data_IF_147326076645
#
_entry.id   IF_147326076645
#
_cell.length_a   1.000
_cell.length_b   1.000
_cell.length_c   1.000
_cell.angle_alpha   90.00
_cell.angle_beta   90.00
_cell.angle_gamma   90.00
#
_symmetry.space_group_name_H-M   'P 1'
#
loop_
_entity.id
_entity.type
_entity.pdbx_description
1 polymer ?
#
# COMPACT_ATOMS: atom_id res chain seq x y z
N UNK A 1 64.89 24.02 37.71
CA UNK A 1 66.02 22.70 37.74
C UNK A 1 65.27 21.60 38.07
N UNK A 2 65.20 20.74 36.77
CA UNK A 2 65.06 18.86 36.79
C UNK A 2 65.81 18.51 38.42
N UNK A 3 64.82 17.47 39.11
CA UNK A 3 65.34 16.16 39.63
C UNK A 3 63.95 15.66 40.21
N UNK A 4 63.95 14.33 39.97
CA UNK A 4 63.84 13.19 40.52
C UNK A 4 62.74 12.63 42.03
N UNK A 5 61.98 11.75 40.66
CA UNK A 5 60.91 10.92 41.65
C UNK A 5 61.63 9.69 42.88
N UNK A 6 61.21 9.43 43.84
CA UNK A 6 61.13 8.79 44.62
C UNK A 6 59.68 7.79 45.35
N UNK A 7 59.09 6.60 44.55
CA UNK A 7 58.16 5.75 44.79
C UNK A 7 57.53 5.91 46.46
N UNK A 8 55.99 5.60 46.61
CA UNK A 8 55.78 5.10 48.18
C UNK A 8 55.29 2.91 47.54
N UNK A 9 55.18 2.31 48.11
CA UNK A 9 55.31 1.20 48.77
C UNK A 9 53.73 1.08 49.47
N UNK A 10 52.87 -0.11 49.52
CA UNK A 10 51.57 -0.24 49.24
C UNK A 10 50.92 -0.61 50.72
N UNK A 11 49.70 0.26 50.53
CA UNK A 11 48.70 -0.37 51.64
C UNK A 11 47.37 -1.02 50.81
N UNK A 12 47.41 -2.31 51.96
CA UNK A 12 46.12 -2.88 51.50
C UNK A 12 44.83 -2.52 52.01
N UNK A 13 43.68 -2.53 51.52
CA UNK A 13 42.34 -2.49 51.28
C UNK A 13 41.42 -3.69 50.98
N UNK A 14 40.83 -4.51 52.15
CA UNK A 14 40.29 -5.64 51.53
C UNK A 14 39.15 -4.92 51.06
N UNK A 15 38.64 -5.45 49.65
CA UNK A 15 37.38 -5.25 49.19
C UNK A 15 36.23 -6.31 49.39
N UNK A 16 35.41 -6.04 50.01
CA UNK A 16 34.11 -6.92 49.79
C UNK A 16 33.66 -7.15 48.62
N UNK A 17 33.37 -8.22 48.26
CA UNK A 17 32.59 -8.60 47.18
C UNK A 17 31.30 -8.55 46.96
N UNK A 18 30.64 -7.48 46.54
CA UNK A 18 29.11 -7.86 46.29
C UNK A 18 29.12 -8.30 45.02
N UNK A 19 28.80 -9.55 45.12
CA UNK A 19 28.77 -9.79 43.48
C UNK A 19 27.03 -9.43 42.78
N UNK A 20 27.40 -8.61 41.95
CA UNK A 20 26.25 -7.71 41.21
C UNK A 20 26.01 -8.93 40.22
N UNK A 21 25.04 -9.69 39.68
CA UNK A 21 24.28 -10.67 38.79
C UNK A 21 24.26 -10.00 37.79
N UNK A 22 24.56 -9.30 36.68
CA UNK A 22 24.14 -8.73 35.52
C UNK A 22 23.97 -10.38 34.71
N UNK A 23 22.71 -10.63 34.66
CA UNK A 23 22.31 -11.37 33.84
C UNK A 23 21.81 -10.71 32.06
N UNK A 24 23.10 -10.77 31.39
CA UNK A 24 22.91 -10.62 29.97
C UNK A 24 21.64 -11.40 29.29
N UNK A 25 20.97 -10.10 29.06
CA UNK A 25 19.97 -10.87 28.33
C UNK A 25 19.90 -10.51 27.22
N UNK A 26 20.80 -11.34 26.10
CA UNK A 26 21.03 -10.88 25.22
C UNK A 26 19.40 -11.45 24.44
N UNK A 27 19.21 -10.24 23.40
CA UNK A 27 17.93 -10.39 22.48
C UNK A 27 18.20 -11.86 21.49
N UNK A 28 17.38 -13.10 22.48
CA UNK A 28 17.43 -13.86 21.44
C UNK A 28 16.60 -13.32 19.86
N UNK A 29 17.79 -13.72 18.94
CA UNK A 29 17.42 -13.25 17.27
C UNK A 29 16.75 -14.71 16.93
N UNK A 30 15.14 -14.61 16.90
CA UNK A 30 14.42 -15.44 16.33
C UNK A 30 15.14 -15.51 14.56
N UNK A 31 15.68 -16.46 14.50
CA UNK A 31 16.04 -17.11 13.30
C UNK A 31 14.81 -17.54 12.76
N UNK A 32 14.19 -16.77 11.48
CA UNK A 32 13.11 -17.30 10.82
C UNK A 32 13.37 -18.46 10.23
N UNK A 33 13.15 -19.48 10.85
CA UNK A 33 13.20 -20.97 10.31
C UNK A 33 12.07 -20.93 8.38
N UNK A 34 13.20 -20.49 7.69
CA UNK A 34 12.59 -21.04 6.59
C UNK A 34 12.43 -22.39 6.22
N UNK A 35 11.51 -22.97 6.34
CA UNK A 35 11.06 -23.88 6.05
C UNK A 35 11.09 -24.57 4.34
N UNK A 36 11.83 -25.12 3.99
CA UNK A 36 12.38 -25.43 2.34
C UNK A 36 11.70 -26.66 2.45
N UNK A 37 10.19 -26.74 2.32
CA UNK A 37 9.47 -27.84 2.43
C UNK A 37 8.33 -27.41 0.61
N UNK A 38 8.51 -27.74 -0.17
CA UNK A 38 7.50 -27.88 -1.52
C UNK A 38 5.74 -27.97 -0.77
N UNK A 39 5.05 -27.14 -1.02
CA UNK A 39 4.01 -27.16 -0.41
C UNK A 39 3.47 -26.55 1.15
N UNK A 40 3.15 -25.37 1.45
CA UNK A 40 2.46 -25.22 2.48
C UNK A 40 1.75 -23.81 2.39
N UNK A 41 0.76 -24.11 3.03
CA UNK A 41 -0.64 -23.38 2.45
C UNK A 41 -0.76 -21.98 2.33
N UNK A 42 -1.80 -21.60 1.67
CA UNK A 42 -1.88 -19.97 1.43
C UNK A 42 -2.37 -19.03 3.11
N UNK A 43 -1.21 -17.95 2.85
CA UNK A 43 -1.46 -16.86 4.21
C UNK A 43 -3.04 -16.25 4.39
N UNK A 44 -2.86 -16.58 5.28
CA UNK A 44 -4.65 -16.06 5.92
C UNK A 44 -5.21 -14.76 5.41
N UNK A 45 -4.01 -14.05 4.72
CA UNK A 45 -4.35 -12.69 4.87
C UNK A 45 -4.95 -12.49 2.96
N UNK A 46 -4.20 -13.67 2.43
CA UNK A 46 -4.83 -13.60 1.06
C UNK A 46 -5.87 -14.83 0.98
N UNK A 47 -6.45 -15.36 1.65
CA UNK A 47 -7.65 -16.20 2.17
C UNK A 47 -8.78 -15.19 2.23
N UNK A 48 -8.41 -14.31 3.58
CA UNK A 48 -9.16 -12.93 3.44
C UNK A 48 -9.58 -12.14 2.08
N UNK A 49 -8.92 -11.88 1.33
CA UNK A 49 -9.47 -11.08 -0.10
C UNK A 49 -9.65 -11.96 -0.90
N UNK A 50 -9.75 -13.06 -0.99
CA UNK A 50 -9.92 -13.84 -2.49
C UNK A 50 -10.06 -15.40 -2.17
N UNK A 51 -11.11 -16.36 -2.18
CA UNK A 51 -11.06 -17.88 -2.80
C UNK A 51 -10.12 -18.24 -3.79
N UNK A 52 -9.88 -17.45 -4.26
CA UNK A 52 -9.23 -17.79 -5.87
C UNK A 52 -8.21 -16.86 -5.85
N UNK A 53 -7.67 -16.74 -4.91
CA UNK A 53 -6.77 -15.03 -4.74
C UNK A 53 -5.15 -16.20 -5.27
N UNK A 54 -4.19 -15.51 -5.94
CA UNK A 54 -3.47 -15.88 -7.43
C UNK A 54 -2.10 -16.59 -5.45
N UNK A 55 -1.72 -16.35 -4.88
CA UNK A 55 -1.37 -17.32 -4.05
C UNK A 55 -1.85 -18.00 -3.34
N UNK A 56 -3.21 -18.52 -3.59
CA UNK A 56 -3.36 -19.48 -2.62
C UNK A 56 -3.99 -20.72 -3.95
N UNK A 57 -4.09 -20.37 -4.84
CA UNK A 57 -4.47 -21.66 -5.97
C UNK A 57 -3.29 -22.40 -6.24
N UNK A 58 -3.38 -23.62 -6.26
CA UNK A 58 -2.73 -24.64 -6.99
C UNK A 58 -2.27 -24.34 -8.58
N UNK A 59 -1.04 -24.23 -8.97
CA UNK A 59 -0.40 -24.14 -10.13
C UNK A 59 -2.02 -25.20 -11.22
N UNK A 60 -2.09 -24.78 -12.38
CA UNK A 60 -2.74 -25.91 -13.44
C UNK A 60 -1.82 -26.80 -13.54
N UNK A 61 -1.68 -27.75 -13.71
CA UNK A 61 -0.94 -29.30 -13.76
C UNK A 61 -0.42 -29.57 -15.20
N UNK A 62 -1.42 -28.53 -16.39
CA UNK A 62 -0.70 -27.97 -17.83
C UNK A 62 0.23 -27.29 -17.41
N UNK A 63 -0.04 -26.19 -16.63
CA UNK A 63 1.37 -25.35 -16.94
C UNK A 63 2.78 -25.45 -16.03
N UNK A 64 3.68 -25.67 -16.90
CA UNK A 64 5.55 -26.50 -16.43
C UNK A 64 5.94 -25.49 -17.04
N UNK A 65 6.38 -24.62 -16.48
CA UNK A 65 7.55 -23.55 -16.95
C UNK A 65 8.49 -23.98 -16.40
N UNK A 66 9.22 -23.91 -17.85
CA UNK A 66 10.69 -24.64 -18.01
C UNK A 66 11.21 -23.16 -17.39
N UNK A 67 11.25 -22.32 -17.31
CA UNK A 67 11.72 -21.05 -16.84
C UNK A 67 10.67 -19.94 -16.59
N UNK A 68 11.57 -19.77 -14.84
CA UNK A 68 10.56 -18.62 -14.13
C UNK A 68 11.21 -18.17 -13.21
N UNK A 69 10.88 -16.96 -12.83
CA UNK A 69 11.61 -15.94 -11.98
C UNK A 69 11.64 -14.63 -12.68
N UNK A 70 12.69 -13.87 -11.96
CA UNK A 70 13.22 -12.48 -11.93
C UNK A 70 14.39 -11.95 -11.21
N UNK A 71 15.31 -12.21 -12.32
CA UNK A 71 16.89 -11.91 -11.58
C UNK A 71 16.77 -10.48 -10.93
N UNK A 72 18.05 -10.52 -10.06
CA UNK A 72 18.36 -8.93 -10.13
C UNK A 72 18.63 -8.03 -10.96
N UNK A 73 19.35 -8.25 -11.79
CA UNK A 73 19.28 -7.78 -13.11
C UNK A 73 18.08 -7.13 -14.19
N UNK A 74 17.49 -8.41 -14.00
CA UNK A 74 16.30 -7.86 -14.85
C UNK A 74 15.31 -6.81 -13.70
N UNK A 75 15.19 -6.89 -12.36
CA UNK A 75 14.91 -5.90 -11.47
C UNK A 75 14.95 -4.73 -11.77
N UNK A 76 16.65 -4.18 -12.39
CA UNK A 76 17.38 -3.03 -12.47
C UNK A 76 16.62 -2.30 -14.29
N UNK A 77 16.68 -3.17 -14.93
CA UNK A 77 16.32 -2.97 -16.43
C UNK A 77 14.43 -2.62 -16.49
N UNK A 78 13.97 -3.66 -15.84
CA UNK A 78 12.26 -3.18 -15.88
C UNK A 78 12.27 -2.32 -15.09
N UNK A 79 12.85 -1.57 -14.19
CA UNK A 79 12.75 -0.39 -13.27
C UNK A 79 12.91 1.18 -14.21
N UNK A 80 14.58 0.98 -14.48
CA UNK A 80 15.02 1.50 -15.97
C UNK A 80 14.02 1.94 -17.09
N UNK A 81 14.04 0.81 -18.03
CA UNK A 81 12.68 0.75 -18.59
C UNK A 81 11.22 1.62 -18.31
N UNK A 82 10.53 1.30 -16.90
CA UNK A 82 9.05 1.82 -16.70
C UNK A 82 9.77 3.58 -16.36
N UNK A 83 10.93 3.63 -16.06
CA UNK A 83 11.01 5.50 -15.36
C UNK A 83 11.33 5.85 -16.65
N UNK A 84 12.48 5.28 -18.02
CA UNK A 84 12.53 6.42 -19.36
C UNK A 84 11.45 6.34 -19.39
N UNK A 85 10.57 5.38 -19.98
CA UNK A 85 9.04 5.85 -20.42
C UNK A 85 7.88 6.61 -19.62
N UNK A 86 8.19 6.87 -18.52
CA UNK A 86 7.05 7.55 -18.03
C UNK A 86 7.74 8.86 -18.03
N UNK A 87 9.12 9.19 -17.71
CA UNK A 87 9.90 10.43 -18.01
C UNK A 87 9.81 11.02 -19.32
N UNK A 88 9.67 10.21 -20.22
CA UNK A 88 9.47 11.18 -21.68
C UNK A 88 7.91 11.47 -22.02
N UNK A 89 7.01 10.31 -21.32
CA UNK A 89 5.66 11.36 -21.02
C UNK A 89 6.11 12.41 -20.38
N UNK A 90 6.05 12.56 -19.11
CA UNK A 90 6.33 13.62 -18.26
C UNK A 90 7.21 15.00 -18.92
N UNK A 91 7.76 14.94 -19.70
CA UNK A 91 9.09 16.26 -20.38
C UNK A 91 7.96 16.47 -21.79
N UNK A 92 7.08 15.73 -22.08
CA UNK A 92 6.67 16.18 -23.22
C UNK A 92 7.23 15.34 -24.86
N UNK A 93 8.42 14.47 -24.77
CA UNK A 93 9.63 14.51 -25.38
C UNK A 93 9.47 14.23 -26.56
N UNK A 94 7.90 13.21 -27.03
CA UNK A 94 6.96 12.91 -27.86
C UNK A 94 5.77 13.89 -28.63
N UNK A 95 5.71 15.07 -28.08
CA UNK A 95 4.68 16.18 -28.32
C UNK A 95 2.98 15.82 -28.57
N UNK A 96 2.55 14.63 -28.50
CA UNK A 96 1.43 13.85 -29.03
C UNK A 96 0.71 13.58 -27.58
N UNK A 97 1.07 14.22 -26.36
CA UNK A 97 0.74 13.94 -24.97
C UNK A 97 0.69 15.52 -24.14
N UNK A 98 0.11 15.68 -23.44
CA UNK A 98 0.08 16.55 -22.25
C UNK A 98 1.47 16.14 -21.47
N UNK A 99 2.05 17.49 -20.90
CA UNK A 99 3.16 16.99 -20.18
C UNK A 99 2.28 16.69 -18.55
N UNK A 100 3.11 16.01 -17.80
CA UNK A 100 2.75 15.31 -16.75
C UNK A 100 3.33 16.41 -15.14
N UNK A 101 2.41 16.60 -14.72
CA UNK A 101 2.89 17.61 -13.53
C UNK A 101 2.81 16.89 -12.47
N UNK A 102 2.51 15.56 -12.07
CA UNK A 102 2.54 15.04 -10.90
C UNK A 102 2.97 13.24 -11.29
N UNK A 103 3.86 13.00 -12.50
CA UNK A 103 4.47 11.74 -12.53
C UNK A 103 5.42 11.31 -10.84
N UNK A 104 5.24 10.10 -10.60
CA UNK A 104 6.41 9.79 -9.96
C UNK A 104 7.23 8.99 -10.48
N UNK A 105 8.26 8.89 -9.78
CA UNK A 105 9.47 7.66 -10.09
C UNK A 105 8.75 6.28 -9.34
N UNK A 106 9.10 5.31 -10.39
CA UNK A 106 8.85 3.88 -9.62
C UNK A 106 9.37 3.19 -9.01
N UNK A 107 9.12 2.59 -7.91
CA UNK A 107 10.25 1.86 -7.41
C UNK A 107 9.71 -0.20 -7.14
N UNK A 108 11.24 -0.80 -6.38
CA UNK A 108 10.57 -1.48 -7.43
C UNK A 108 9.50 -2.44 -5.69
N UNK A 109 8.83 -3.16 -5.56
CA UNK A 109 8.38 -3.75 -4.24
C UNK A 109 8.16 -5.34 -4.57
N UNK A 110 9.05 -5.88 -3.45
CA UNK A 110 9.06 -7.49 -3.57
C UNK A 110 7.35 -8.13 -3.49
N UNK A 111 6.53 -8.22 -2.49
CA UNK A 111 5.28 -8.39 -2.56
C UNK A 111 4.23 -8.26 -4.04
N UNK A 112 4.22 -7.08 -4.81
CA UNK A 112 3.79 -6.99 -6.14
C UNK A 112 4.60 -8.29 -6.65
N UNK A 113 6.02 -8.15 -6.62
CA UNK A 113 6.87 -9.22 -7.69
C UNK A 113 6.15 -10.46 -7.42
N UNK A 114 6.26 -11.29 -5.79
CA UNK A 114 5.39 -12.59 -5.83
C UNK A 114 4.15 -13.11 -6.39
N UNK A 115 3.03 -11.83 -5.74
CA UNK A 115 1.95 -11.99 -6.64
C UNK A 115 2.12 -11.75 -8.19
N UNK A 116 2.70 -10.91 -8.72
CA UNK A 116 3.16 -11.15 -10.90
C UNK A 116 4.09 -12.43 -10.92
N UNK A 117 4.56 -13.11 -9.82
CA UNK A 117 5.40 -14.26 -10.22
C UNK A 117 4.60 -15.42 -10.02
N UNK A 118 3.75 -15.27 -9.19
CA UNK A 118 2.77 -16.61 -8.89
C UNK A 118 1.25 -16.25 -10.12
N UNK A 119 0.98 -15.36 -10.61
CA UNK A 119 0.35 -15.21 -12.11
C UNK A 119 1.17 -16.00 -13.01
N UNK A 120 2.18 -15.62 -12.73
CA UNK A 120 3.22 -16.20 -14.45
C UNK A 120 3.09 -17.59 -14.16
N UNK A 121 3.28 -17.92 -12.74
CA UNK A 121 3.09 -19.52 -13.42
C UNK A 121 1.69 -20.55 -13.19
N UNK A 122 0.87 -19.54 -13.39
CA UNK A 122 -0.73 -20.04 -13.70
C UNK A 122 -0.65 -20.69 -14.92
N UNK A 123 0.61 -19.76 -15.82
CA UNK A 123 0.53 -19.92 -17.63
C UNK A 123 -1.17 -19.23 -18.25
N UNK A 124 -1.92 -18.85 -17.09
CA UNK A 124 -2.97 -18.40 -17.70
C UNK A 124 -3.82 -16.88 -18.21
N UNK A 125 -4.49 -16.58 -18.69
CA UNK A 125 -4.70 -14.97 -18.72
C UNK A 125 -5.57 -14.14 -17.69
N UNK A 126 -5.15 -12.72 -17.66
CA UNK A 126 -5.37 -12.17 -16.53
C UNK A 126 -6.67 -13.18 -15.83
N UNK A 127 -6.22 -13.19 -14.77
CA UNK A 127 -7.56 -12.85 -13.64
C UNK A 127 -8.54 -11.81 -13.97
N UNK A 128 -9.83 -12.34 -13.83
CA UNK A 128 -11.03 -11.38 -14.48
C UNK A 128 -11.41 -10.35 -12.43
N UNK A 129 -10.77 -10.57 -11.86
CA UNK A 129 -10.98 -10.23 -10.34
C UNK A 129 -10.06 -9.36 -10.03
N UNK A 130 -10.54 -8.18 -8.93
CA UNK A 130 -9.82 -7.10 -8.68
C UNK A 130 -9.10 -7.87 -7.57
N UNK A 131 -9.36 -8.80 -6.90
CA UNK A 131 -9.03 -8.87 -5.10
C UNK A 131 -8.27 -9.40 -5.05
N UNK A 132 -7.90 -10.74 -6.61
CA UNK A 132 -7.36 -11.72 -6.63
C UNK A 132 -5.63 -11.81 -6.77
N UNK A 133 -4.75 -10.34 -6.57
CA UNK A 133 -4.03 -9.97 -6.44
C UNK A 133 -3.78 -9.11 -5.55
N UNK A 134 -4.83 -8.59 -4.57
CA UNK A 134 -4.24 -7.83 -3.79
C UNK A 134 -3.36 -8.10 -2.21
N UNK A 135 -2.76 -7.38 -2.03
CA UNK A 135 -1.84 -7.39 -0.99
C UNK A 135 -2.07 -6.36 0.05
N UNK A 136 -1.54 -6.76 1.27
CA UNK A 136 -2.00 -5.55 2.34
C UNK A 136 -1.29 -4.05 1.90
N UNK A 137 -0.32 -3.63 1.77
CA UNK A 137 0.09 -2.98 0.91
C UNK A 137 -1.31 -1.56 -0.04
N UNK A 138 -1.43 -2.68 -0.87
CA UNK A 138 -2.10 -2.22 -1.89
C UNK A 138 -3.49 -2.67 -2.36
N UNK A 139 -4.70 -2.29 -1.27
CA UNK A 139 -5.94 -2.74 -1.83
C UNK A 139 -6.76 -2.86 -3.16
N UNK A 140 -6.01 -2.08 -4.11
CA UNK A 140 -5.96 -2.34 -5.34
C UNK A 140 -4.58 -2.36 -6.18
N UNK A 141 -4.36 -3.45 -6.85
CA UNK A 141 -3.35 -3.57 -7.74
C UNK A 141 -3.43 -3.55 -9.27
N UNK A 142 -2.74 -2.93 -10.17
CA UNK A 142 -2.51 -3.15 -11.07
C UNK A 142 -1.80 -4.18 -11.91
N UNK A 143 -2.26 -4.94 -13.32
CA UNK A 143 -1.90 -5.70 -13.62
C UNK A 143 -1.47 -5.06 -15.16
N UNK A 144 -0.34 -5.62 -15.78
CA UNK A 144 -0.38 -5.21 -17.41
C UNK A 144 1.16 -6.27 -17.80
N UNK A 145 1.39 -6.50 -18.89
CA UNK A 145 2.76 -7.54 -19.28
C UNK A 145 2.61 -7.78 -20.52
N UNK A 146 3.08 -8.89 -21.02
CA UNK A 146 3.35 -9.23 -22.42
C UNK A 146 2.98 -11.06 -22.77
N UNK A 147 2.14 -11.35 -23.79
CA UNK A 147 2.69 -12.92 -23.47
C UNK A 147 3.02 -13.24 -25.23
N UNK A 148 4.76 -13.86 -25.66
CA UNK A 148 5.20 -13.91 -26.22
C UNK A 148 5.20 -15.25 -26.76
N UNK A 149 4.69 -15.68 -27.87
CA UNK A 149 4.53 -16.57 -28.61
C UNK A 149 6.37 -17.11 -29.63
N UNK A 150 6.87 -18.16 -29.17
CA UNK A 150 7.82 -18.09 -30.09
C UNK A 150 8.64 -19.70 -30.27
N UNK A 151 9.55 -19.79 -30.99
CA UNK A 151 9.75 -21.25 -31.37
C UNK A 151 11.08 -21.31 -30.72
N UNK A 152 11.92 -20.03 -30.23
CA UNK A 152 13.03 -20.04 -30.03
C UNK A 152 13.35 -20.16 -28.51
N UNK A 153 14.62 -21.41 -28.03
CA UNK A 153 15.17 -22.73 -26.81
C UNK A 153 15.35 -20.92 -26.38
N UNK A 154 15.34 -19.80 -26.60
CA UNK A 154 16.25 -19.02 -25.93
C UNK A 154 15.27 -18.67 -24.22
N UNK A 155 15.73 -18.75 -23.53
CA UNK A 155 15.16 -18.47 -21.96
C UNK A 155 15.76 -17.03 -21.59
N UNK A 156 16.16 -16.48 -22.17
CA UNK A 156 16.41 -15.22 -21.81
C UNK A 156 14.84 -13.88 -22.04
N UNK A 157 14.33 -13.57 -20.90
CA UNK A 157 13.60 -12.74 -21.06
C UNK A 157 14.20 -11.07 -21.79
N UNK A 158 12.91 -10.41 -22.33
CA UNK A 158 12.94 -9.63 -22.77
C UNK A 158 12.37 -8.74 -22.39
N UNK A 159 12.64 -7.73 -21.42
CA UNK A 159 11.69 -6.97 -20.58
C UNK A 159 11.88 -5.27 -21.22
N UNK A 160 12.93 -5.19 -21.45
CA UNK A 160 12.86 -3.53 -22.58
C UNK A 160 12.00 -3.80 -23.62
N UNK A 161 11.62 -5.21 -24.48
CA UNK A 161 10.72 -5.28 -26.04
C UNK A 161 9.43 -5.69 -25.25
N UNK A 162 9.28 -5.95 -23.89
CA UNK A 162 7.59 -6.33 -23.15
C UNK A 162 7.23 -4.85 -22.72
N UNK A 163 7.94 -4.08 -21.84
CA UNK A 163 7.81 -2.48 -21.76
C UNK A 163 7.48 -1.98 -22.66
N UNK A 164 8.74 -2.05 -23.90
CA UNK A 164 8.26 -1.40 -25.17
C UNK A 164 6.88 -1.42 -25.65
N UNK A 165 6.79 -2.86 -26.07
CA UNK A 165 5.03 -2.85 -26.12
C UNK A 165 3.91 -2.28 -25.78
N UNK A 166 4.72 -2.52 -24.14
CA UNK A 166 3.21 -1.37 -23.46
C UNK A 166 3.02 -0.36 -23.99
N UNK A 167 4.65 0.77 -23.83
CA UNK A 167 4.69 1.98 -24.42
C UNK A 167 3.87 2.24 -25.92
N UNK A 168 4.55 1.59 -27.07
CA UNK A 168 3.64 1.57 -28.30
C UNK A 168 2.11 1.68 -27.97
N UNK A 169 1.58 1.05 -27.71
CA UNK A 169 0.10 1.19 -27.40
C UNK A 169 -0.46 2.63 -27.73
N UNK A 170 0.25 3.20 -26.58
CA UNK A 170 -0.17 5.06 -27.46
C UNK A 170 -0.18 5.08 -28.28
N UNK A 171 0.32 5.14 -29.74
CA UNK A 171 0.51 5.00 -31.21
C UNK A 171 -1.36 5.12 -31.61
N UNK A 172 -2.05 4.08 -30.86
CA UNK A 172 -3.23 4.25 -31.31
C UNK A 172 -4.18 4.96 -30.55
N UNK A 173 -3.68 5.39 -30.05
CA UNK A 173 -4.25 6.94 -29.44
C UNK A 173 -4.44 8.13 -30.60
N UNK A 174 -5.40 8.61 -30.62
CA UNK A 174 -5.18 9.94 -31.78
C UNK A 174 -4.43 10.91 -31.35
N UNK A 175 -3.92 12.03 -32.25
CA UNK A 175 -3.06 12.94 -31.39
C UNK A 175 -4.40 14.16 -31.05
N UNK A 176 -4.66 14.20 -29.69
CA UNK A 176 -5.07 15.30 -28.84
C UNK A 176 -4.47 16.40 -28.76
N UNK A 177 -4.95 17.57 -28.48
CA UNK A 177 -4.66 18.94 -28.00
C UNK A 177 -3.74 18.26 -26.64
N UNK A 178 -2.31 19.06 -26.61
CA UNK A 178 -1.45 19.27 -25.38
C UNK A 178 -1.55 19.83 -24.30
N UNK A 179 -3.23 19.60 -23.90
CA UNK A 179 -4.21 19.89 -23.09
C UNK A 179 -5.02 19.53 -22.62
N UNK A 180 -5.54 18.06 -23.46
CA UNK A 180 -6.64 17.42 -22.89
C UNK A 180 -6.07 16.73 -22.08
N UNK A 181 -7.25 16.50 -21.08
CA UNK A 181 -6.59 14.89 -20.48
C UNK A 181 -6.78 13.93 -20.60
N UNK A 182 -5.61 13.32 -20.43
CA UNK A 182 -5.45 11.40 -20.92
C UNK A 182 -6.13 10.67 -19.77
N UNK A 183 -7.05 9.48 -20.70
CA UNK A 183 -8.15 8.47 -19.57
C UNK A 183 -7.86 6.99 -20.17
N UNK A 184 -8.11 5.84 -19.71
CA UNK A 184 -7.75 4.73 -20.36
C UNK A 184 -9.31 4.61 -21.35
N UNK A 185 -8.85 3.99 -22.27
CA UNK A 185 -9.28 3.35 -23.17
C UNK A 185 -9.44 1.84 -23.74
N UNK A 186 -10.34 1.49 -24.28
CA UNK A 186 -10.25 -0.03 -24.43
C UNK A 186 -8.96 0.33 -26.02
N UNK A 187 -8.16 -0.92 -25.06
CA UNK A 187 -6.65 -1.33 -26.14
C UNK A 187 -5.56 -0.46 -25.62
N UNK A 188 -5.51 0.26 -24.78
CA UNK A 188 -4.55 1.04 -24.61
C UNK A 188 -3.97 0.78 -23.09
N UNK A 189 -4.59 -0.03 -22.24
CA UNK A 189 -4.31 -0.17 -20.90
C UNK A 189 -3.32 -0.28 -20.58
N UNK A 190 -2.40 -0.84 -20.85
CA UNK A 190 -0.90 -1.35 -20.70
C UNK A 190 -0.39 -0.24 -20.68
N UNK A 191 -0.66 0.90 -21.48
CA UNK A 191 0.16 2.47 -21.54
C UNK A 191 -0.23 3.09 -20.70
N UNK A 192 -1.76 3.19 -20.27
CA UNK A 192 -2.26 3.97 -19.44
C UNK A 192 -2.16 3.64 -17.99
N UNK A 193 -1.55 2.53 -17.35
CA UNK A 193 -1.30 1.69 -16.60
C UNK A 193 0.21 2.48 -16.23
N UNK A 194 1.44 2.22 -17.41
CA UNK A 194 2.45 2.75 -17.36
C UNK A 194 2.71 3.70 -17.24
N UNK A 195 1.94 5.11 -17.38
CA UNK A 195 1.93 5.95 -17.61
C UNK A 195 1.00 6.83 -16.49
N UNK A 196 0.57 5.78 -15.57
CA UNK A 196 -0.65 6.31 -14.56
C UNK A 196 0.59 6.91 -13.46
N UNK A 197 0.48 7.92 -12.86
CA UNK A 197 0.84 9.58 -12.52
C UNK A 197 1.06 8.65 -11.10
N UNK A 198 -0.10 8.05 -10.26
CA UNK A 198 -0.08 7.90 -8.88
C UNK A 198 0.62 6.42 -8.74
N UNK A 199 1.01 5.63 -9.72
CA UNK A 199 2.00 4.19 -9.33
C UNK A 199 2.86 4.72 -8.87
N UNK A 200 3.41 4.26 -7.94
CA UNK A 200 5.27 4.35 -7.76
C UNK A 200 5.67 3.08 -7.29
N UNK A 201 4.75 1.84 -6.88
CA UNK A 201 5.75 0.88 -7.02
C UNK A 201 4.81 -0.30 -8.10
N UNK A 202 6.07 -1.14 -8.31
CA UNK A 202 6.24 -2.06 -9.31
C UNK A 202 6.61 -3.42 -8.83
N UNK A 203 6.14 -4.88 -9.64
CA UNK A 203 7.05 -5.91 -9.12
C UNK A 203 6.61 -6.64 -9.91
N UNK A 204 7.61 -7.75 -10.77
CA UNK A 204 7.22 -8.46 -11.77
C UNK A 204 7.74 -9.34 -11.82
N UNK A 205 6.95 -10.47 -12.85
CA UNK A 205 7.13 -12.31 -12.64
C UNK A 205 7.05 -12.51 -14.20
N UNK A 206 7.94 -13.60 -14.15
CA UNK A 206 8.24 -14.16 -15.28
C UNK A 206 7.82 -15.97 -15.98
N UNK A 207 7.42 -16.26 -16.83
CA UNK A 207 7.44 -18.00 -17.01
C UNK A 207 7.45 -18.28 -18.62
N UNK A 208 8.57 -19.11 -18.47
CA UNK A 208 8.03 -19.47 -20.43
C UNK A 208 7.62 -21.24 -20.40
N UNK A 209 6.73 -21.73 -20.75
CA UNK A 209 6.10 -22.65 -21.01
C UNK A 209 5.81 -23.36 -22.28
N UNK A 210 5.37 -24.74 -22.37
CA UNK A 210 4.93 -25.07 -23.59
C UNK A 210 3.69 -24.34 -23.89
N UNK A 211 3.48 -24.00 -25.21
CA UNK A 211 2.40 -23.52 -25.57
C UNK A 211 1.44 -24.70 -26.34
N UNK A 212 -0.10 -24.04 -26.00
CA UNK A 212 -0.36 -25.08 -26.79
C UNK A 212 -1.21 -24.69 -28.07
N UNK A 213 -0.38 -23.50 -28.62
CA UNK A 213 -0.47 -23.43 -30.21
C UNK A 213 0.85 -23.57 -31.08
N UNK A 214 0.66 -23.27 -32.82
CA UNK A 214 1.34 -23.63 -33.19
C UNK A 214 2.77 -23.60 -33.37
N UNK A 215 3.37 -22.52 -32.14
CA UNK A 215 4.92 -22.23 -31.89
C UNK A 215 5.31 -23.12 -30.51
N UNK A 216 6.81 -23.71 -30.56
CA UNK A 216 6.75 -24.27 -29.22
C UNK A 216 6.66 -23.88 -27.52
N UNK A 217 6.83 -22.08 -27.50
CA UNK A 217 7.03 -21.83 -26.23
C UNK A 217 6.12 -20.26 -26.24
N UNK A 218 5.51 -20.22 -25.42
CA UNK A 218 4.82 -18.81 -24.70
C UNK A 218 5.46 -18.36 -23.55
N UNK A 219 6.11 -17.15 -23.84
CA UNK A 219 6.57 -16.71 -22.50
C UNK A 219 5.62 -15.69 -22.01
N UNK A 220 5.33 -15.25 -20.73
CA UNK A 220 4.16 -14.83 -19.87
C UNK A 220 5.06 -13.71 -19.03
N UNK A 221 5.07 -12.39 -19.20
CA UNK A 221 5.50 -11.63 -18.66
C UNK A 221 4.78 -10.78 -18.29
N UNK A 222 4.77 -10.42 -16.83
CA UNK A 222 3.32 -10.45 -15.65
C UNK A 222 4.13 -9.04 -14.71
N UNK A 223 3.51 -8.11 -14.45
CA UNK A 223 3.92 -7.00 -13.54
C UNK A 223 2.61 -6.60 -12.74
N UNK A 224 2.55 -5.69 -11.84
CA UNK A 224 1.60 -5.88 -10.79
C UNK A 224 2.33 -4.32 -10.41
N UNK A 225 1.38 -3.48 -10.15
CA UNK A 225 1.56 -2.06 -9.89
C UNK A 225 0.71 -1.80 -8.50
N UNK A 226 1.39 -0.35 -7.84
CA UNK A 226 0.56 -0.07 -6.88
C UNK A 226 0.81 1.27 -6.49
N UNK A 227 -0.02 2.08 -6.05
CA UNK A 227 -1.35 1.50 -6.36
C UNK A 227 -1.97 1.30 -7.79
N UNK A 228 -3.17 0.39 -7.98
CA UNK A 228 -3.41 0.22 -9.29
C UNK A 228 -4.05 1.29 -10.02
N UNK A 229 -3.21 1.39 -11.32
CA UNK A 229 -3.76 2.54 -12.03
C UNK A 229 -5.06 2.17 -13.00
N UNK A 230 -5.79 2.72 -14.23
CA UNK A 230 -6.69 2.91 -14.78
C UNK A 230 -8.18 3.16 -14.15
N UNK A 231 -8.19 3.83 -13.12
CA UNK A 231 -9.66 4.02 -12.26
C UNK A 231 -10.40 4.62 -13.33
N UNK A 232 -11.23 4.06 -13.56
CA UNK A 232 -12.82 4.35 -14.49
C UNK A 232 -13.05 5.53 -14.26
N UNK A 233 -12.83 6.93 -15.01
CA UNK A 233 -13.35 7.79 -14.98
C UNK A 233 -12.05 9.18 -14.09
N UNK A 234 -11.18 8.36 -13.97
CA UNK A 234 -9.78 9.73 -13.62
C UNK A 234 -8.67 9.18 -14.75
N UNK A 235 -8.14 10.70 -14.48
CA UNK A 235 -7.07 11.37 -15.56
C UNK A 235 -5.82 9.83 -15.14
N UNK A 236 -5.01 10.08 -16.06
CA UNK A 236 -3.37 8.66 -16.22
C UNK A 236 -2.65 9.55 -15.41
N UNK A 237 -2.73 11.12 -15.64
CA UNK A 237 -2.03 12.07 -14.75
C UNK A 237 -2.45 13.28 -14.96
N UNK A 238 -1.99 14.54 -14.11
CA UNK A 238 -2.39 15.81 -13.94
C UNK A 238 -1.73 16.69 -14.85
N UNK A 239 -2.41 17.32 -16.28
CA UNK A 239 -1.67 17.57 -17.22
C UNK A 239 -0.87 19.47 -16.48
N UNK A 240 -0.08 19.21 -16.82
CA UNK A 240 0.99 20.31 -16.27
C UNK A 240 2.19 20.41 -16.67
N UNK A 241 3.04 21.68 -16.49
CA UNK A 241 4.55 21.41 -16.52
C UNK A 241 5.18 20.13 -16.15
N UNK A 242 6.07 19.93 -16.19
CA UNK A 242 6.73 18.05 -15.39
C UNK A 242 7.26 19.04 -14.05
N UNK A 243 6.97 18.27 -13.06
CA UNK A 243 6.90 18.47 -11.71
C UNK A 243 6.34 19.31 -11.11
N UNK A 244 5.82 20.42 -11.32
CA UNK A 244 4.50 21.41 -10.88
C UNK A 244 3.61 21.26 -9.82
N UNK A 245 3.20 19.82 -9.70
CA UNK A 245 2.61 19.70 -9.31
C UNK A 245 2.72 17.75 -8.16
N UNK A 246 3.99 17.76 -7.97
CA UNK A 246 4.25 16.18 -7.28
C UNK A 246 3.67 16.35 -5.95
N UNK A 247 3.54 15.44 -5.41
CA UNK A 247 2.87 15.42 -4.16
C UNK A 247 3.65 15.25 -3.14
N UNK A 248 3.20 15.69 -1.98
CA UNK A 248 4.14 15.46 -0.54
C UNK A 248 4.86 14.57 -0.65
N UNK A 249 6.12 14.72 0.57
CA UNK A 249 6.94 13.64 0.29
C UNK A 249 7.80 13.20 -0.72
N UNK A 250 7.91 13.93 -1.57
CA UNK A 250 8.32 13.82 -2.71
C UNK A 250 9.26 14.86 -3.37
N UNK A 251 10.36 15.23 -4.36
CA UNK A 251 11.08 15.86 -4.88
C UNK A 251 10.80 15.85 -6.25
N UNK A 252 11.19 16.90 -6.98
CA UNK A 252 11.77 16.52 -8.40
C UNK A 252 13.44 17.49 -8.78
N UNK A 253 14.26 16.43 -9.91
CA UNK A 253 15.00 17.78 -10.68
C UNK A 253 15.85 17.92 -9.67
N UNK A 254 16.22 19.15 -9.76
CA UNK A 254 17.36 20.01 -8.42
C UNK A 254 17.15 20.02 -7.28
N UNK A 255 15.63 19.95 -6.96
CA UNK A 255 14.82 19.84 -5.34
C UNK A 255 15.37 18.89 -4.66
N UNK A 256 15.51 17.59 -5.45
CA UNK A 256 16.05 16.43 -4.46
C UNK A 256 17.13 16.66 -3.89
N UNK A 257 18.15 17.47 -4.56
CA UNK A 257 19.52 17.78 -3.64
C UNK A 257 19.73 18.21 -2.15
N UNK A 258 18.10 18.62 -1.82
CA UNK A 258 17.92 19.05 -0.47
C UNK A 258 17.68 18.01 0.41
N UNK A 259 17.43 16.97 -0.19
CA UNK A 259 17.05 15.63 0.39
C UNK A 259 18.26 14.38 0.61
N UNK A 260 19.65 15.08 -0.72
CA UNK A 260 20.74 13.76 -0.82
C UNK A 260 20.44 13.03 -1.35
N UNK A 261 19.58 13.37 -2.49
CA UNK A 261 18.85 12.47 -3.65
C UNK A 261 19.49 12.95 -5.09
N UNK A 262 19.92 11.76 -5.82
CA UNK A 262 20.12 12.49 -7.05
C UNK A 262 19.18 11.51 -8.22
N UNK A 263 18.17 12.42 -8.59
CA UNK A 263 17.24 11.55 -9.10
C UNK A 263 18.08 11.12 -10.61
N UNK A 264 17.78 9.94 -10.87
CA UNK A 264 18.00 9.65 -12.44
C UNK A 264 17.35 10.23 -13.39
N UNK A 265 15.87 10.51 -12.81
CA UNK A 265 14.96 10.92 -13.94
C UNK A 265 14.53 12.23 -13.70
N UNK A 266 15.18 13.74 -14.02
CA UNK A 266 14.85 14.81 -13.51
C UNK A 266 13.13 15.19 -13.81
N UNK A 267 12.83 14.80 -14.73
CA UNK A 267 10.82 15.26 -14.46
C UNK A 267 9.84 14.01 -13.58
N UNK A 268 11.03 13.43 -13.11
CA UNK A 268 9.53 12.42 -11.97
C UNK A 268 9.86 12.96 -10.80
N UNK A 269 8.54 12.59 -9.91
CA UNK A 269 8.75 13.26 -8.45
C UNK A 269 9.05 12.22 -7.78
N UNK A 270 10.06 11.64 -6.83
CA UNK A 270 11.32 11.13 -7.00
C UNK A 270 10.60 11.15 -5.20
N UNK A 271 10.46 9.66 -4.43
CA UNK A 271 9.92 9.74 -3.39
C UNK A 271 11.26 9.91 -1.83
N UNK A 272 11.17 11.13 -1.06
CA UNK A 272 12.08 11.61 -0.21
C UNK A 272 11.67 11.06 1.35
N UNK A 273 10.60 10.50 1.53
CA UNK A 273 10.07 10.27 2.39
C UNK A 273 9.62 8.96 2.66
N UNK A 274 8.86 8.76 3.89
CA UNK A 274 7.92 6.91 3.47
C UNK A 274 6.94 7.09 2.67
N UNK A 275 6.98 7.18 1.28
CA UNK A 275 6.25 7.23 0.30
C UNK A 275 5.41 8.23 -0.29
N UNK A 276 5.02 8.70 -1.27
CA UNK A 276 3.89 9.70 -1.66
C UNK A 276 3.09 10.22 -0.77
N UNK A 277 3.31 11.41 -0.29
CA UNK A 277 1.87 11.84 0.85
C UNK A 277 0.82 11.91 0.27
N UNK A 278 -0.41 11.58 0.47
CA UNK A 278 -1.79 11.53 0.26
C UNK A 278 -1.92 13.22 0.12
N UNK A 279 -2.36 14.16 -0.97
CA UNK A 279 -2.99 15.17 -0.95
C UNK A 279 -3.72 15.54 0.70
N UNK A 280 -2.92 15.68 1.89
CA UNK A 280 -3.97 16.65 2.83
C UNK A 280 -3.93 17.85 2.26
N UNK A 281 -5.11 17.69 1.63
CA UNK A 281 -6.08 19.19 0.99
C UNK A 281 -5.70 19.90 2.60
N UNK A 282 -5.47 20.85 2.77
CA UNK A 282 -4.74 22.40 4.08
C UNK A 282 -6.14 22.83 3.89
N UNK A 283 -7.59 21.95 4.45
CA UNK A 283 -8.38 22.22 4.53
C UNK A 283 -8.42 23.20 6.02
N UNK A 284 -8.72 24.33 5.74
CA UNK A 284 -8.74 25.16 6.59
C UNK A 284 -10.31 24.38 7.63
N UNK A 285 -9.95 24.46 9.10
CA UNK A 285 -11.16 23.89 9.51
C UNK A 285 -10.77 22.19 10.16
N UNK A 286 -9.63 21.69 9.50
CA UNK A 286 -8.79 20.54 9.75
C UNK A 286 -8.50 20.00 11.55
N UNK A 287 -9.38 19.21 12.45
CA UNK A 287 -9.47 19.20 13.47
C UNK A 287 -8.47 17.51 14.12
N UNK A 288 -8.73 16.71 13.50
CA UNK A 288 -8.05 15.26 13.61
C UNK A 288 -8.10 14.55 12.39
N UNK A 289 -7.06 14.13 12.02
CA UNK A 289 -6.27 13.37 10.62
C UNK A 289 -5.91 12.49 11.20
N UNK A 290 -6.34 10.66 10.90
CA UNK A 290 -5.53 9.86 11.31
C UNK A 290 -5.61 8.73 10.42
N UNK A 291 -4.14 9.05 9.56
CA UNK A 291 -4.35 7.57 8.10
C UNK A 291 -3.51 6.60 8.91
N UNK A 292 -3.01 6.04 9.94
CA UNK A 292 -2.58 5.23 10.58
C UNK A 292 -1.03 5.08 10.32
N UNK A 293 -0.40 5.91 9.75
CA UNK A 293 1.03 6.01 8.85
C UNK A 293 1.94 7.13 10.03
N UNK A 294 2.99 6.79 9.85
CA UNK A 294 4.15 7.80 10.60
C UNK A 294 4.20 9.29 11.13
N UNK A 295 3.41 9.76 9.56
CA UNK A 295 3.62 11.02 9.45
C UNK A 295 2.04 11.82 10.20
N UNK A 296 0.80 11.02 10.40
CA UNK A 296 -0.69 11.38 11.62
C UNK A 296 -0.37 10.39 12.54
N UNK A 297 0.66 9.86 13.08
CA UNK A 297 0.45 9.00 14.09
C UNK A 297 0.20 9.70 15.56
N UNK A 298 1.05 10.83 15.44
CA UNK A 298 0.21 11.61 16.70
C UNK A 298 -1.19 12.06 17.09
N UNK A 299 -2.23 11.79 16.03
CA UNK A 299 -3.46 12.07 15.87
C UNK A 299 -4.48 10.63 16.10
N UNK A 300 -3.37 9.35 15.74
CA UNK A 300 -4.25 8.26 16.35
C UNK A 300 -3.77 7.30 17.25
N UNK A 301 -3.31 7.98 18.10
CA UNK A 301 -3.20 7.29 19.73
C UNK A 301 -4.62 6.79 20.06
N UNK A 302 -5.21 5.43 20.61
CA UNK A 302 -6.34 4.98 20.95
C UNK A 302 -5.56 3.72 22.26
N UNK A 303 -7.21 3.73 22.65
CA UNK A 303 -7.14 2.43 23.57
C UNK A 303 -7.94 1.44 23.17
N UNK A 304 -7.56 0.31 23.99
CA UNK A 304 -8.58 -0.77 23.11
C UNK A 304 -9.57 -1.91 24.15
N UNK A 305 -9.98 -2.16 24.28
CA UNK A 305 -10.65 -3.34 25.44
C UNK A 305 -11.49 -4.37 24.48
N UNK A 306 -10.93 -5.59 24.47
CA UNK A 306 -9.41 -5.86 25.20
C UNK A 306 -8.28 -5.44 25.20
N UNK A 307 -7.21 -5.13 25.93
CA UNK A 307 -5.94 -4.53 25.32
C UNK A 307 -5.61 -5.52 24.39
N UNK A 308 -5.28 -4.56 23.35
CA UNK A 308 -4.17 -5.51 22.05
C UNK A 308 -5.76 -6.03 21.29
N UNK A 309 -7.13 -5.79 21.17
CA UNK A 309 -7.76 -6.59 20.29
C UNK A 309 -8.05 -5.44 18.64
N UNK A 310 -7.13 -4.34 18.94
CA UNK A 310 -6.86 -3.68 17.84
C UNK A 310 -5.12 -3.27 17.34
N UNK A 311 -4.67 -3.66 16.38
CA UNK A 311 -3.47 -3.26 15.76
C UNK A 311 -3.30 -2.60 14.67
N UNK A 312 -2.13 -1.58 14.96
CA UNK A 312 -2.04 -0.42 13.85
C UNK A 312 -1.14 -1.22 12.70
N UNK A 313 -1.30 -1.40 11.69
CA UNK A 313 -0.64 -1.30 10.30
C UNK A 313 0.02 -0.05 9.59
N UNK A 314 0.95 0.12 9.36
CA UNK A 314 2.36 0.91 8.63
C UNK A 314 2.11 0.78 7.60
N UNK A 315 2.04 1.27 6.41
CA UNK A 315 2.27 1.36 5.14
C UNK A 315 2.67 2.63 4.45
N UNK A 316 3.97 2.83 4.29
CA UNK A 316 4.21 4.27 3.40
C UNK A 316 3.60 5.74 4.75
N UNK A 317 2.66 5.95 3.88
CA UNK A 317 2.14 7.05 3.88
C UNK A 317 0.54 6.92 3.93
N UNK A 318 0.60 5.89 4.24
CA UNK A 318 -0.96 5.44 4.60
C UNK A 318 -1.07 4.19 5.73
N UNK A 319 -2.25 3.51 6.52
CA UNK A 319 -1.79 2.89 7.36
C UNK A 319 -3.23 2.49 7.69
N UNK A 320 -3.74 1.19 7.99
CA UNK A 320 -5.01 1.22 9.00
C UNK A 320 -5.08 0.27 10.74
N UNK A 321 -6.12 1.11 10.76
CA UNK A 321 -5.97 -0.40 12.50
C UNK A 321 -6.41 -1.32 12.08
N UNK A 322 -6.56 -2.57 12.74
CA UNK A 322 -7.54 -3.82 12.12
C UNK A 322 -7.10 -4.12 13.23
N UNK A 323 -8.79 -5.20 13.51
CA UNK A 323 -9.27 -6.24 14.71
C UNK A 323 -10.20 -7.41 13.79
N UNK A 324 -9.29 -8.46 13.78
CA UNK A 324 -9.90 -9.33 13.53
C UNK A 324 -10.45 -10.56 15.02
N UNK A 325 -12.08 -10.89 14.64
CA UNK A 325 -12.44 -11.57 15.74
C UNK A 325 -12.79 -12.58 15.48
N UNK A 326 -13.22 -14.29 16.52
CA UNK A 326 -13.34 -14.82 16.52
C UNK A 326 -14.88 -14.85 17.36
N UNK A 327 -15.77 -16.25 17.02
CA UNK A 327 -17.37 -15.81 16.79
C UNK A 327 -17.55 -15.91 18.67
N UNK A 328 -18.31 -14.83 19.10
CA UNK A 328 -18.87 -14.34 20.45
C UNK A 328 -17.85 -13.35 20.82
N UNK A 329 -16.96 -12.81 20.09
CA UNK A 329 -16.14 -12.03 20.95
C UNK A 329 -16.32 -10.22 20.59
N UNK A 330 -15.93 -9.52 21.27
CA UNK A 330 -16.31 -8.27 20.98
C UNK A 330 -14.62 -7.30 21.45
N UNK A 331 -14.71 -6.32 20.66
CA UNK A 331 -13.54 -5.24 20.79
C UNK A 331 -14.14 -4.03 20.70
N UNK A 332 -13.24 -3.18 21.45
CA UNK A 332 -13.79 -1.45 21.34
C UNK A 332 -12.32 -1.12 21.53
N UNK A 333 -12.43 0.54 20.26
CA UNK A 333 -11.11 1.51 20.71
C UNK A 333 -12.00 2.83 20.42
N UNK A 334 -10.74 3.26 21.77
CA UNK A 334 -11.22 5.03 21.91
C UNK A 334 -10.21 6.01 21.50
N UNK A 335 -9.97 6.46 20.94
CA UNK A 335 -9.06 7.62 20.55
C UNK A 335 -9.05 8.56 21.72
N UNK A 336 -7.77 8.57 22.50
CA UNK A 336 -7.13 9.45 23.61
C UNK A 336 -8.03 10.69 23.95
N UNK A 337 -7.67 11.60 22.60
CA UNK A 337 -7.71 13.02 22.96
C UNK A 337 -9.51 13.04 22.21
N UNK A 338 -9.93 14.03 23.20
CA UNK A 338 -11.24 14.56 22.88
C UNK A 338 -11.08 15.55 21.61
N UNK A 339 -12.10 15.98 20.29
CA UNK A 339 -12.30 16.82 19.74
C UNK A 339 -13.16 17.71 20.60
N UNK A 340 -12.94 19.27 20.48
CA UNK A 340 -13.22 19.90 21.28
C UNK A 340 -14.16 21.23 19.88
N UNK A 341 -15.16 20.89 19.68
CA UNK A 341 -15.75 22.08 18.55
C UNK A 341 -15.60 23.77 18.31
N UNK A 342 -15.43 23.99 17.86
CA UNK A 342 -15.15 25.68 18.01
C UNK A 342 -17.14 26.21 18.16
N UNK A 343 -17.00 27.55 18.20
CA UNK A 343 -18.54 27.97 18.77
C UNK A 343 -19.60 27.91 17.60
N UNK A 344 -19.10 27.47 16.59
CA UNK A 344 -20.46 27.07 15.68
C UNK A 344 -20.60 25.28 15.67
N UNK A 345 -20.05 24.60 16.36
CA UNK A 345 -20.82 22.79 17.19
C UNK A 345 -20.50 22.46 15.66
N UNK A 346 -20.14 22.51 14.59
CA UNK A 346 -20.56 21.32 13.62
C UNK A 346 -19.30 20.61 13.23
N UNK A 347 -18.83 19.87 13.25
CA UNK A 347 -18.11 18.92 13.16
C UNK A 347 -18.58 17.82 11.63
N UNK A 348 -17.56 17.64 11.10
CA UNK A 348 -17.77 16.47 9.87
C UNK A 348 -16.89 15.34 10.30
N UNK A 349 -17.13 14.56 10.78
CA UNK A 349 -16.31 12.88 10.80
C UNK A 349 -16.53 12.27 9.81
N UNK A 350 -15.66 11.85 8.83
CA UNK A 350 -14.89 11.26 7.88
C UNK A 350 -14.29 10.04 8.35
N UNK A 351 -15.06 8.81 7.88
CA UNK A 351 -14.09 7.65 8.20
C UNK A 351 -14.29 6.58 7.24
N UNK A 352 -12.89 6.56 7.07
CA UNK A 352 -12.77 5.00 6.09
C UNK A 352 -12.38 3.43 6.12
N UNK A 353 -13.35 2.86 5.74
CA UNK A 353 -13.40 1.30 6.34
C UNK A 353 -13.38 0.47 5.65
N UNK A 354 -12.83 -0.92 5.43
CA UNK A 354 -13.78 -1.91 4.79
C UNK A 354 -13.67 -2.98 6.34
N UNK A 355 -14.99 -3.50 5.97
CA UNK A 355 -15.30 -5.47 7.15
C UNK A 355 -15.55 -6.19 6.66
N UNK A 356 -15.96 -7.56 6.90
CA UNK A 356 -16.52 -8.44 6.61
C UNK A 356 -15.71 -9.74 6.96
N UNK A 357 -15.76 -11.16 6.14
CA UNK A 357 -15.66 -12.71 7.05
C UNK A 357 -13.80 -12.50 6.62
N UNK A 358 -13.43 -13.13 7.63
CA UNK A 358 -11.82 -12.99 7.66
C UNK A 358 -11.37 -14.60 6.20
N UNK A 359 -12.36 -14.79 5.80
CA UNK A 359 -12.11 -15.87 4.72
C UNK A 359 -13.19 -15.14 4.21
N UNK A 360 -12.73 -15.57 2.68
CA UNK A 360 -13.37 -14.79 1.33
C UNK A 360 -14.53 -16.17 1.55
N UNK A 361 -15.85 -15.76 1.14
CA UNK A 361 -17.01 -16.49 0.74
C UNK A 361 -17.61 -16.82 2.33
N UNK A 362 -17.37 -16.59 3.11
CA UNK A 362 -18.01 -16.86 4.09
C UNK A 362 -18.80 -16.01 4.91
N UNK A 363 -20.01 -16.36 5.50
CA UNK A 363 -20.71 -15.37 5.69
C UNK A 363 -20.75 -14.08 6.40
N UNK A 364 -20.78 -12.86 5.99
CA UNK A 364 -20.51 -11.40 6.61
C UNK A 364 -21.72 -11.27 7.86
N UNK A 365 -21.39 -11.39 9.36
CA UNK A 365 -22.02 -11.18 10.37
C UNK A 365 -21.43 -10.30 10.93
N UNK A 366 -20.00 -9.77 10.98
CA UNK A 366 -19.38 -8.51 11.87
C UNK A 366 -20.20 -7.13 11.96
N UNK A 367 -20.34 -6.91 13.40
CA UNK A 367 -20.99 -5.52 13.60
C UNK A 367 -19.88 -5.12 13.61
N UNK A 368 -20.35 -3.45 13.26
CA UNK A 368 -19.26 -2.56 13.43
C UNK A 368 -19.72 -1.51 13.43
N UNK A 369 -19.43 -0.27 14.34
CA UNK A 369 -20.03 0.57 14.84
C UNK A 369 -19.27 1.90 14.91
N UNK A 370 -19.23 3.20 14.84
CA UNK A 370 -19.26 4.37 15.24
C UNK A 370 -19.28 4.69 16.57
N UNK A 371 -18.88 4.99 17.73
CA UNK A 371 -19.24 5.67 19.00
C UNK A 371 -18.77 7.00 18.94
N UNK A 372 -19.75 7.69 19.58
CA UNK A 372 -19.57 9.27 19.80
C UNK A 372 -19.40 9.27 21.08
N UNK A 373 -19.24 10.13 22.00
CA UNK A 373 -19.37 9.73 23.45
C UNK A 373 -18.84 11.47 23.74
N UNK A 374 -20.05 12.36 24.06
CA UNK A 374 -19.81 13.64 24.78
C UNK A 374 -19.25 13.25 25.94
N UNK A 375 -18.04 14.60 26.48
CA UNK A 375 -17.33 14.61 27.53
C UNK A 375 -17.96 14.68 28.71
N UNK A 376 -18.66 15.37 28.56
CA UNK A 376 -19.67 15.91 29.77
C UNK A 376 -20.66 15.17 30.41
N UNK A 377 -21.05 14.38 29.20
CA UNK A 377 -22.46 13.26 29.31
C UNK A 377 -22.02 12.50 28.54
N UNK A 378 -21.61 11.16 29.33
CA UNK A 378 -21.05 10.00 28.67
C UNK A 378 -22.50 9.53 28.21
N UNK A 379 -23.10 9.28 29.26
CA UNK A 379 -24.39 8.49 29.30
C UNK A 379 -25.34 9.18 28.05
N UNK A 380 -24.80 10.19 27.19
CA UNK A 380 -25.35 10.18 25.69
C UNK A 380 -24.72 9.93 24.38
N UNK A 381 -24.22 8.79 24.72
CA UNK A 381 -23.46 8.35 23.51
C UNK A 381 -24.44 7.96 22.53
N UNK A 382 -23.53 8.43 21.23
CA UNK A 382 -24.40 7.93 19.94
C UNK A 382 -23.76 6.63 19.27
N UNK A 383 -24.61 5.43 18.93
CA UNK A 383 -23.86 4.62 18.25
C UNK A 383 -24.19 4.83 16.51
N UNK A 384 -23.59 4.40 15.94
CA UNK A 384 -23.84 4.87 14.38
C UNK A 384 -23.44 3.38 13.75
N UNK A 385 -23.86 2.85 13.26
CA UNK A 385 -23.99 1.44 12.23
C UNK A 385 -23.39 2.00 11.25
N UNK A 386 -21.91 1.37 10.90
CA UNK A 386 -21.18 1.43 10.06
C UNK A 386 -21.04 0.16 8.92
N UNK A 387 -22.29 -0.04 7.66
CA UNK A 387 -22.47 -1.09 6.71
C UNK A 387 -20.91 -0.98 6.04
N UNK A 388 -21.55 -1.83 4.67
CA UNK A 388 -20.71 -2.00 3.77
C UNK A 388 -20.25 -3.54 4.17
N UNK A 389 -18.86 -3.83 2.89
CA UNK A 389 -18.51 -5.09 2.86
C UNK A 389 -17.08 -5.34 2.53
N UNK A 390 -16.32 -6.46 2.49
CA UNK A 390 -15.00 -6.24 2.37
C UNK A 390 -13.94 -6.23 1.23
N UNK A 391 -14.77 -5.78 0.13
CA UNK A 391 -14.29 -5.66 -1.59
C UNK A 391 -13.96 -4.52 -1.31
N UNK A 392 -14.66 -3.30 -0.87
CA UNK A 392 -14.53 -2.02 -1.40
C UNK A 392 -14.03 -0.89 0.21
N UNK A 393 -13.26 -0.29 0.08
CA UNK A 393 -13.25 0.57 1.27
C UNK A 393 -14.03 1.70 0.94
N UNK A 394 -15.16 1.82 1.98
CA UNK A 394 -15.81 2.59 2.24
C UNK A 394 -15.98 4.02 3.30
N UNK A 395 -16.19 4.94 2.47
CA UNK A 395 -16.49 6.09 3.02
C UNK A 395 -17.31 6.63 3.91
N UNK A 396 -17.19 6.96 4.85
CA UNK A 396 -18.48 7.39 5.78
C UNK A 396 -18.74 9.13 6.13
N UNK A 397 -19.64 9.90 5.83
CA UNK A 397 -19.66 10.88 6.36
C UNK A 397 -20.62 11.67 7.45
N UNK A 398 -20.49 12.15 8.53
CA UNK A 398 -21.28 12.54 9.41
C UNK A 398 -21.28 13.54 10.14
N UNK A 399 -21.90 14.69 9.79
CA UNK A 399 -22.19 16.33 10.65
C UNK A 399 -22.73 15.73 11.86
N UNK A 400 -21.86 16.13 13.08
CA UNK A 400 -22.38 16.71 14.34
C UNK A 400 -22.58 17.85 14.59
N UNK A 401 -23.57 17.70 15.60
CA UNK A 401 -23.84 19.61 16.13
C UNK A 401 -23.69 19.16 17.84
N UNK A 402 -22.79 19.23 17.88
CA UNK A 402 -22.01 19.40 19.67
C UNK A 402 -21.46 20.84 19.72
N UNK A 403 -22.19 20.90 20.67
CA UNK A 403 -21.57 22.05 21.80
C UNK A 403 -20.42 21.94 22.83
N UNK A 404 -20.29 20.25 22.66
CA UNK A 404 -19.14 19.86 23.91
C UNK A 404 -18.22 19.44 23.19
N UNK A 405 -16.99 18.88 23.58
CA UNK A 405 -16.60 18.02 23.65
C UNK A 405 -16.47 16.42 23.00
N UNK A 406 -16.19 15.79 22.21
CA UNK A 406 -16.70 14.44 21.97
C UNK A 406 -15.35 13.77 21.37
N UNK A 407 -15.10 12.05 22.50
CA UNK A 407 -14.22 11.15 22.35
C UNK A 407 -15.29 10.45 20.95
N UNK A 408 -14.06 9.98 20.18
CA UNK A 408 -14.43 8.96 18.98
C UNK A 408 -14.19 7.74 19.02
N UNK A 409 -14.75 6.69 19.14
CA UNK A 409 -14.71 5.11 19.63
C UNK A 409 -15.19 4.50 18.46
N UNK A 410 -14.86 3.28 18.68
CA UNK A 410 -15.19 2.03 17.45
C UNK A 410 -15.36 0.74 18.25
N UNK A 411 -16.91 0.24 17.84
CA UNK A 411 -17.02 -1.32 18.41
C UNK A 411 -17.07 -2.24 17.63
N UNK A 412 -16.50 -3.31 17.65
CA UNK A 412 -17.01 -4.62 16.76
C UNK A 412 -16.97 -5.67 17.05
N UNK A 413 -17.85 -6.40 16.38
CA UNK A 413 -18.60 -7.30 17.51
C UNK A 413 -19.38 -8.55 16.73
N UNK A 414 -18.56 -9.79 16.77
CA UNK A 414 -19.00 -11.03 16.16
C UNK A 414 -20.01 -11.53 16.92
N UNK A 415 -21.16 -12.45 15.80
CA UNK A 415 -21.96 -12.59 16.88
C UNK A 415 -22.07 -14.33 17.04
N UNK A 416 -22.14 -14.82 18.35
CA UNK A 416 -21.97 -16.45 18.38
C UNK A 416 -22.27 -17.24 16.98
N UNK A 417 -22.10 -18.06 16.88
CA UNK A 417 -22.08 -18.84 15.68
C UNK A 417 -21.47 -18.53 14.01
N UNK A 418 -21.03 -16.94 14.27
CA UNK A 418 -20.87 -16.94 12.97
C UNK A 418 -18.79 -16.92 12.82
N UNK A 419 -18.28 -17.30 11.56
CA UNK A 419 -17.23 -17.21 11.18
C UNK A 419 -16.15 -16.01 11.46
N UNK A 420 -14.78 -16.07 11.61
CA UNK A 420 -14.09 -14.85 12.20
C UNK A 420 -14.43 -13.89 11.17
N UNK A 421 -14.42 -12.67 11.51
CA UNK A 421 -14.68 -11.56 10.84
C UNK A 421 -13.56 -10.22 11.17
N UNK A 422 -13.26 -9.36 10.39
CA UNK A 422 -12.50 -8.23 10.26
C UNK A 422 -12.94 -7.25 10.27
N UNK A 423 -12.16 -6.11 10.66
CA UNK A 423 -12.22 -4.73 10.31
C UNK A 423 -10.88 -4.23 10.03
N UNK A 424 -10.65 -3.44 9.16
CA UNK A 424 -9.74 -2.09 8.83
C UNK A 424 -10.39 -0.71 8.78
N UNK A 425 -9.61 0.21 9.65
CA UNK A 425 -10.14 1.83 9.37
C UNK A 425 -8.93 2.42 8.82
N UNK A 426 -9.11 2.60 7.77
CA UNK A 426 -7.70 3.53 6.78
C UNK A 426 -7.68 4.93 7.04
N UNK A 427 -8.66 5.22 7.43
CA UNK A 427 -9.20 6.97 7.65
C UNK A 427 -9.92 7.49 8.96
N UNK A 428 -9.47 8.29 9.93
CA UNK A 428 -10.17 8.98 10.81
C UNK A 428 -10.07 10.62 10.22
N UNK A 429 -11.05 11.01 10.48
CA UNK A 429 -10.82 12.47 9.44
C UNK A 429 -11.66 13.35 10.35
N UNK A 430 -11.92 14.54 11.07
CA UNK A 430 -13.30 15.25 11.44
C UNK A 430 -12.27 16.93 11.30
N UNK A 431 -13.23 17.41 10.51
CA UNK A 431 -13.27 18.81 10.12
C UNK A 431 -14.18 20.06 11.11
N UNK A 432 -14.55 20.94 11.34
CA UNK A 432 -14.63 22.21 12.18
C UNK A 432 -15.80 22.82 10.56
N UNK A 433 -16.31 21.89 9.97
CA UNK A 433 -17.37 22.60 9.04
C UNK A 433 -18.96 21.20 9.26
N UNK A 434 -19.69 21.55 8.38
CA UNK A 434 -20.34 20.53 8.08
C UNK A 434 -19.80 19.17 6.92
N UNK A 435 -20.33 18.61 7.27
CA UNK A 435 -19.57 17.17 5.53
C UNK A 435 -20.73 18.15 4.31
N UNK A 436 -19.61 18.21 3.30
CA UNK A 436 -20.37 18.40 2.52
C UNK A 436 -20.87 17.47 1.50
N UNK A 437 -21.84 17.47 0.79
CA UNK A 437 -22.76 16.27 -0.04
C UNK A 437 -21.63 16.16 -1.13
#
# INVERSE_FOLDING_TARGET
MTLNRGKPAPLRVTEVALAVFFTLSAPVAVARVVDNSGQSGCEDIYRRYNENHILCRQPESACQPVVSGVGDADKDIILAAHNRYRSQIAIGNNSRFPYASNMLEMEWDEDLARVAQAHANHCTSQPSCSSCMRIEKFPHVGRTGCLIRTDSDNNTADWEGCIGYMYKESLRIPNTSSSTPLRTMRGIESFTQLAWAATWKVGCGYAKYPSGSALRFEKLYTCAYGPGGNVRGEQVYKVGPACSDCPEGTCCGGSCRRYGVTPAHSGLCTVVSDGPGVLLDDEDNLVLNCLFNRVTSRWCQYQSDPSGSWTTKTFFSTGYAESVLEAGQSAEMTFERPIQPSSDGRLCVEVEYNRGPNVAGTPDRGLFNLILTPVDRPERQRTINLSGGATNIMSMRITLNYNVGVKIGFSFVVPGGSPAQYVNIHKVAVYEKACSE
#
